data_IF_385990242768
#
_entry.id   IF_385990242768
#
_cell.length_a   1.000
_cell.length_b   1.000
_cell.length_c   1.000
_cell.angle_alpha   90.00
_cell.angle_beta   90.00
_cell.angle_gamma   90.00
#
_symmetry.space_group_name_H-M   'P 1'
#
loop_
_entity.id
_entity.type
_entity.pdbx_description
1 polymer ?
#
# COMPACT_ATOMS: atom_id res chain seq x y z
N UNK A 1 -1.15 -6.86 23.60
CA UNK A 1 0.47 -6.75 23.08
C UNK A 1 -0.25 -5.36 21.68
N UNK A 2 -0.08 -4.07 20.98
CA UNK A 2 -0.20 -3.47 20.32
C UNK A 2 0.07 -4.18 19.51
N UNK A 3 -0.30 -4.16 18.24
CA UNK A 3 -0.12 -4.52 16.77
C UNK A 3 0.69 -3.30 15.79
N UNK A 4 1.47 -2.51 15.36
CA UNK A 4 2.00 -1.58 14.96
C UNK A 4 2.15 -1.35 13.64
N UNK A 5 2.04 -0.14 13.07
CA UNK A 5 1.49 -0.16 11.71
C UNK A 5 2.41 0.96 11.41
N UNK A 6 3.11 0.63 10.00
CA UNK A 6 3.80 1.42 9.37
C UNK A 6 3.43 2.03 7.64
N UNK A 7 2.93 3.13 7.57
CA UNK A 7 2.81 3.53 6.39
C UNK A 7 3.54 3.90 4.78
N UNK A 8 3.95 3.93 4.00
CA UNK A 8 4.49 4.55 3.12
C UNK A 8 4.09 4.58 2.08
N UNK A 9 4.22 5.61 1.41
CA UNK A 9 4.45 6.06 -0.20
C UNK A 9 5.33 6.26 -0.94
N UNK A 10 5.16 5.04 -2.02
CA UNK A 10 6.54 4.99 -3.28
C UNK A 10 5.99 4.87 -3.94
N UNK A 11 6.93 6.25 -4.95
CA UNK A 11 6.78 6.46 -6.02
C UNK A 11 7.80 5.90 -6.94
N UNK A 12 7.11 5.26 -8.15
CA UNK A 12 7.76 3.84 -8.60
C UNK A 12 8.07 4.47 -9.96
N UNK A 13 8.65 5.82 -10.84
CA UNK A 13 8.65 6.25 -11.93
C UNK A 13 9.29 5.91 -13.07
N UNK A 14 10.05 4.90 -12.94
CA UNK A 14 10.61 3.77 -14.04
C UNK A 14 9.89 2.38 -14.18
N UNK A 15 8.52 1.59 -13.13
CA UNK A 15 8.14 1.07 -13.62
C UNK A 15 7.11 0.76 -14.09
N UNK A 16 7.38 -0.03 -14.96
CA UNK A 16 6.10 -0.59 -16.28
C UNK A 16 4.79 -0.39 -16.38
N UNK A 17 4.76 -0.81 -14.94
CA UNK A 17 3.14 -0.76 -14.30
C UNK A 17 3.38 -0.41 -12.77
N UNK A 18 2.26 0.15 -12.07
CA UNK A 18 1.81 0.50 -11.09
C UNK A 18 3.07 1.46 -10.49
N UNK A 19 3.07 2.51 -11.30
CA UNK A 19 3.43 3.77 -11.14
C UNK A 19 3.12 4.79 -9.55
N UNK A 20 2.29 4.46 -9.22
CA UNK A 20 1.99 4.43 -8.27
C UNK A 20 1.69 3.86 -7.06
N UNK A 21 1.64 3.73 -5.95
CA UNK A 21 2.13 2.88 -4.90
C UNK A 21 1.27 3.53 -3.35
N UNK A 22 0.84 2.94 -2.86
CA UNK A 22 0.36 2.77 -1.26
C UNK A 22 0.43 1.54 -0.47
N UNK A 23 1.48 1.71 0.95
CA UNK A 23 2.13 0.38 1.58
C UNK A 23 1.81 0.55 2.49
N UNK A 24 1.24 -0.46 3.52
CA UNK A 24 1.16 -1.17 4.81
C UNK A 24 2.05 -1.76 5.13
N UNK A 25 2.74 -1.68 6.31
CA UNK A 25 3.56 -2.87 6.90
C UNK A 25 3.72 -3.60 8.27
N UNK A 26 3.47 -4.73 8.48
CA UNK A 26 3.40 -5.36 10.45
C UNK A 26 4.51 -5.97 10.46
N UNK A 27 4.40 -6.59 11.17
CA UNK A 27 4.87 -7.55 12.06
C UNK A 27 4.41 -8.39 13.02
N UNK A 28 4.06 -9.96 13.21
CA UNK A 28 2.93 -10.55 13.78
C UNK A 28 3.86 -11.46 13.86
N UNK A 29 4.89 -11.99 15.48
CA UNK A 29 5.51 -12.73 15.83
C UNK A 29 6.98 -12.92 15.20
N UNK A 30 7.18 -14.27 14.20
CA UNK A 30 8.54 -13.90 12.94
C UNK A 30 8.01 -13.54 11.48
N UNK A 31 6.63 -13.04 11.54
CA UNK A 31 6.18 -12.77 9.69
C UNK A 31 6.46 -11.28 10.04
N UNK A 32 6.77 -10.86 8.98
CA UNK A 32 6.32 -9.46 8.58
C UNK A 32 5.46 -9.39 6.77
N UNK A 33 4.40 -8.35 7.25
CA UNK A 33 3.60 -8.69 6.02
C UNK A 33 3.37 -6.97 5.51
N UNK A 34 3.82 -6.62 3.90
CA UNK A 34 3.09 -6.09 3.09
C UNK A 34 2.37 -5.93 2.61
N UNK A 35 1.76 -5.28 2.40
CA UNK A 35 0.77 -4.33 1.80
C UNK A 35 0.60 -3.77 1.01
N UNK A 36 0.97 -3.85 -0.49
CA UNK A 36 0.93 -2.66 -1.63
C UNK A 36 -0.65 -2.90 -2.30
N UNK A 37 -0.60 -1.30 -2.39
CA UNK A 37 -2.04 -1.34 -3.45
C UNK A 37 -1.55 -0.20 -4.55
N UNK A 38 -1.94 -0.41 -6.10
CA UNK A 38 -0.77 0.07 -6.70
C UNK A 38 -1.92 0.46 -8.15
N UNK A 39 -1.50 1.34 -8.58
CA UNK A 39 -2.07 2.06 -9.67
C UNK A 39 -1.38 2.44 -10.31
N UNK A 40 -1.14 2.51 -11.93
CA UNK A 40 -0.85 3.54 -13.26
C UNK A 40 -1.29 4.64 -13.39
N UNK A 41 -0.58 6.10 -14.21
CA UNK A 41 -0.89 6.72 -14.21
C UNK A 41 -2.59 6.98 -14.94
N UNK A 42 -3.22 6.08 -15.32
CA UNK A 42 -4.35 6.08 -16.23
C UNK A 42 -5.64 5.66 -15.36
N UNK A 43 -5.32 4.89 -14.06
CA UNK A 43 -6.18 3.79 -12.79
C UNK A 43 -6.32 5.00 -11.93
N UNK A 44 -4.68 5.52 -11.70
CA UNK A 44 -4.07 6.71 -10.92
C UNK A 44 -6.20 7.84 -9.90
N UNK A 45 -6.10 8.78 -11.15
CA UNK A 45 -7.16 9.41 -11.06
C UNK A 45 -8.79 9.02 -10.24
N UNK A 46 -8.93 8.10 -10.71
CA UNK A 46 -10.15 7.09 -10.34
C UNK A 46 -10.07 5.95 -9.39
N UNK A 47 -8.58 5.72 -9.12
CA UNK A 47 -8.41 4.29 -8.03
C UNK A 47 -8.00 5.62 -6.99
N UNK A 48 -7.23 6.46 -6.75
CA UNK A 48 -6.71 6.95 -5.53
C UNK A 48 -7.52 6.49 -4.02
N UNK A 49 -8.81 6.99 -4.40
CA UNK A 49 -9.30 7.01 -2.87
C UNK A 49 -10.03 5.47 -2.54
N UNK A 50 -10.12 4.43 -3.20
CA UNK A 50 -10.24 3.25 -3.26
C UNK A 50 -8.76 2.70 -2.95
N UNK A 51 -8.13 2.86 -3.40
CA UNK A 51 -6.48 2.31 -3.00
C UNK A 51 -6.50 2.62 -1.35
N UNK A 52 -6.34 3.84 -1.40
CA UNK A 52 -6.48 4.40 -0.08
C UNK A 52 -7.48 3.65 1.70
N UNK A 53 -8.46 3.42 1.01
CA UNK A 53 -9.46 2.56 1.88
C UNK A 53 -9.32 1.24 2.14
N UNK A 54 -8.45 0.65 1.02
CA UNK A 54 -7.84 -0.79 1.38
C UNK A 54 -7.17 -1.03 1.56
N UNK A 55 -5.63 0.17 1.74
CA UNK A 55 -4.50 0.47 2.48
C UNK A 55 -4.50 0.53 4.17
N UNK A 56 -5.66 1.42 4.42
CA UNK A 56 -6.22 2.05 5.63
C UNK A 56 -7.09 0.93 6.13
N UNK A 57 -7.83 -0.01 6.14
CA UNK A 57 -8.53 -1.21 6.20
C UNK A 57 -8.09 -2.15 6.21
N UNK A 58 -6.83 -2.50 5.99
CA UNK A 58 -5.92 -3.73 6.14
C UNK A 58 -5.41 -4.05 7.12
N UNK A 59 -5.38 -4.76 8.33
CA UNK A 59 -5.31 -5.60 9.42
C UNK A 59 -5.31 -6.72 9.94
N UNK A 60 -4.36 -6.85 10.75
CA UNK A 60 -3.63 -8.77 10.50
C UNK A 60 -4.28 -9.62 11.95
#
# INVERSE_FOLDING_TARGET
>A
MSTEYYSYLLETPYALTGSHNLAKATAKGSTVVLFVASANDKQWPTSQQTLKAMVDSFHI
#
